data_IF_031057682302
#
_entry.id   IF_031057682302
#
_cell.length_a   1.000
_cell.length_b   1.000
_cell.length_c   1.000
_cell.angle_alpha   90.00
_cell.angle_beta   90.00
_cell.angle_gamma   90.00
#
_symmetry.space_group_name_H-M   'P 1'
#
loop_
_entity.id
_entity.type
_entity.pdbx_description
1 polymer ?
#
# COMPACT_ATOMS: atom_id res chain seq x y z
N UNK A 1 -3.72 11.91 3.02
CA UNK A 1 -4.39 11.31 1.80
C UNK A 1 -4.26 10.10 1.73
N UNK A 2 -5.40 9.24 0.94
CA UNK A 2 -5.49 8.05 1.46
C UNK A 2 -5.08 7.81 0.08
N UNK A 3 -3.99 6.37 -0.16
CA UNK A 3 -3.93 5.68 -1.78
C UNK A 3 -4.26 3.77 -1.40
N UNK A 4 -4.31 3.71 -2.34
CA UNK A 4 -4.62 1.82 -2.58
C UNK A 4 -3.41 1.78 -3.57
N UNK A 5 -2.50 0.88 -3.07
CA UNK A 5 -1.27 0.15 -3.22
C UNK A 5 -1.57 -1.56 -3.77
N UNK A 6 -2.08 -1.50 -5.01
CA UNK A 6 -1.94 -2.89 -5.55
C UNK A 6 -0.51 -3.46 -6.30
N UNK A 7 -0.45 -4.40 -5.06
CA UNK A 7 0.96 -5.08 -5.73
C UNK A 7 1.26 -6.50 -5.94
N UNK A 8 1.98 -7.28 -6.67
CA UNK A 8 2.11 -8.73 -7.41
C UNK A 8 3.49 -8.81 -7.51
N UNK A 9 4.05 -10.01 -7.00
CA UNK A 9 5.30 -10.92 -6.82
C UNK A 9 5.59 -11.28 -8.79
N UNK A 10 6.64 -11.05 -9.00
CA UNK A 10 6.46 -11.15 -10.67
C UNK A 10 6.88 -12.42 -10.71
N UNK A 11 7.13 -13.68 -9.90
CA UNK A 11 6.82 -15.17 -10.23
C UNK A 11 7.42 -15.80 -8.59
N UNK A 12 7.16 -16.74 -8.99
CA UNK A 12 7.40 -17.70 -7.31
C UNK A 12 8.64 -17.82 -6.89
N UNK A 13 10.18 -17.54 -7.70
CA UNK A 13 10.81 -16.93 -6.81
C UNK A 13 10.95 -15.81 -6.06
N UNK A 14 10.54 -14.62 -6.79
CA UNK A 14 10.41 -13.19 -5.97
C UNK A 14 9.68 -13.25 -4.85
N UNK A 15 8.72 -13.97 -4.91
CA UNK A 15 7.43 -14.47 -4.09
C UNK A 15 8.50 -14.94 -2.89
N UNK A 16 9.13 -15.99 -2.69
CA UNK A 16 9.93 -16.83 -1.71
C UNK A 16 11.25 -15.38 -1.25
N UNK A 17 11.78 -15.02 -1.99
CA UNK A 17 12.58 -14.23 -1.55
C UNK A 17 12.49 -12.57 -0.85
N UNK A 18 11.16 -12.13 -1.81
CA UNK A 18 10.42 -11.46 -0.93
C UNK A 18 9.64 -11.30 0.51
N UNK A 19 9.15 -12.72 0.48
CA UNK A 19 8.58 -13.32 1.81
C UNK A 19 9.53 -13.28 2.99
N UNK A 20 10.67 -13.64 3.13
CA UNK A 20 12.19 -13.38 3.88
C UNK A 20 12.28 -12.31 3.81
N UNK A 21 12.26 -11.43 2.90
CA UNK A 21 12.68 -9.62 3.34
C UNK A 21 11.57 -9.23 3.97
N UNK A 22 10.70 -9.49 4.23
CA UNK A 22 9.22 -9.22 4.51
C UNK A 22 9.70 -9.12 6.20
N UNK A 23 9.40 -11.06 6.57
CA UNK A 23 9.83 -11.49 7.66
C UNK A 23 10.85 -10.87 8.28
N UNK A 24 12.06 -10.70 8.06
CA UNK A 24 13.41 -10.09 8.28
C UNK A 24 13.21 -8.32 8.89
N UNK A 25 12.35 -7.76 8.50
CA UNK A 25 12.07 -6.45 8.35
C UNK A 25 11.01 -6.43 9.24
N UNK A 26 10.12 -7.24 9.56
CA UNK A 26 9.01 -7.50 10.68
C UNK A 26 9.72 -8.00 11.83
N UNK A 27 10.59 -8.68 12.20
CA UNK A 27 11.56 -9.31 12.77
C UNK A 27 12.25 -8.07 13.69
N UNK A 28 12.61 -7.21 12.69
CA UNK A 28 13.74 -5.85 12.76
C UNK A 28 12.68 -4.74 13.57
N UNK A 29 11.17 -5.13 13.71
CA UNK A 29 10.68 -4.10 14.41
C UNK A 29 10.13 -3.11 13.13
N UNK A 30 10.20 -3.46 12.04
CA UNK A 30 9.50 -2.44 10.81
C UNK A 30 8.25 -2.01 11.08
N UNK A 31 6.71 -2.33 11.24
CA UNK A 31 5.96 -1.95 11.46
C UNK A 31 6.07 -0.64 12.96
N UNK A 32 6.81 -1.29 13.65
CA UNK A 32 6.56 0.08 14.29
C UNK A 32 7.55 1.23 14.74
N UNK A 33 8.42 1.17 13.41
CA UNK A 33 9.79 2.22 12.63
C UNK A 33 9.21 2.78 11.71
N UNK A 34 7.95 2.90 11.10
CA UNK A 34 7.16 3.60 9.89
C UNK A 34 7.85 4.82 9.47
N UNK A 35 7.86 5.71 8.56
CA UNK A 35 8.63 6.88 8.42
C UNK A 35 7.10 7.94 9.17
N UNK A 36 7.56 8.95 9.57
CA UNK A 36 6.49 9.87 9.91
C UNK A 36 5.56 10.21 8.16
N UNK A 37 4.74 10.49 8.25
CA UNK A 37 3.62 10.68 7.39
C UNK A 37 3.12 9.68 6.84
N UNK A 38 3.16 7.89 7.01
CA UNK A 38 3.33 7.46 6.29
C UNK A 38 2.40 6.25 7.80
N UNK A 39 1.42 6.07 6.96
CA UNK A 39 0.11 5.37 8.27
C UNK A 39 -0.74 4.22 7.70
N UNK A 40 -0.15 3.21 7.44
CA UNK A 40 -0.77 1.89 6.94
C UNK A 40 -2.27 1.63 7.85
N UNK A 41 -3.45 1.80 6.48
CA UNK A 41 -4.52 1.58 7.19
C UNK A 41 -5.39 0.22 7.32
N UNK A 42 -4.61 -0.64 6.19
CA UNK A 42 -4.51 -2.37 6.03
C UNK A 42 -3.68 -2.66 4.87
N UNK A 43 -3.47 -4.10 5.54
CA UNK A 43 -2.25 -4.94 4.21
C UNK A 43 -2.80 -6.14 4.13
N UNK A 44 -3.33 -6.78 3.13
CA UNK A 44 -3.02 -8.09 3.19
C UNK A 44 -2.50 -8.64 1.79
N UNK A 45 -2.45 -9.89 1.87
CA UNK A 45 -1.73 -10.28 1.01
C UNK A 45 -2.31 -12.03 0.68
N UNK A 46 -2.69 -12.57 -0.78
CA UNK A 46 -2.94 -13.57 -1.43
C UNK A 46 -1.48 -14.66 -1.83
N UNK A 47 -1.46 -15.30 -0.61
CA UNK A 47 -0.34 -16.17 -1.01
C UNK A 47 -0.71 -16.65 -2.42
N UNK A 48 -1.73 -17.86 -2.76
CA UNK A 48 -1.73 -18.80 -3.70
C UNK A 48 -1.63 -17.51 -5.09
N UNK A 49 -2.50 -16.05 -4.69
CA UNK A 49 -2.02 -15.58 -6.35
C UNK A 49 -0.84 -14.80 -6.51
N UNK A 50 0.09 -14.12 -4.96
CA UNK A 50 1.30 -14.06 -5.10
C UNK A 50 1.18 -12.01 -5.28
N UNK A 51 -0.03 -11.76 -4.68
CA UNK A 51 -0.54 -10.29 -5.11
C UNK A 51 -1.09 -10.19 -3.52
N UNK A 52 -1.41 -8.51 -3.00
CA UNK A 52 -2.15 -8.20 -2.63
C UNK A 52 -2.78 -6.60 -2.63
N UNK A 53 -3.05 -5.79 -1.40
CA UNK A 53 -2.75 -4.87 -1.17
C UNK A 53 -2.71 -4.28 -0.13
N UNK A 54 -2.68 -2.76 -0.23
CA UNK A 54 -2.29 -2.27 1.10
C UNK A 54 -3.10 -0.78 0.84
N UNK A 55 -3.96 -0.25 1.60
CA UNK A 55 -4.30 1.11 1.98
C UNK A 55 -3.44 1.95 2.94
N UNK A 56 -3.02 3.14 2.55
CA UNK A 56 -1.97 3.91 3.25
C UNK A 56 -2.33 5.23 3.24
N UNK A 57 -2.63 6.01 4.47
CA UNK A 57 -2.85 7.46 4.62
C UNK A 57 -1.34 7.94 4.64
N UNK A 58 -1.04 8.83 3.00
CA UNK A 58 0.68 9.66 3.09
C UNK A 58 0.39 10.98 2.85
N UNK A 59 1.54 11.69 3.26
CA UNK A 59 1.31 13.07 2.98
C UNK A 59 1.82 13.35 1.33
N UNK A 60 2.19 12.09 0.88
CA UNK A 60 2.89 12.32 -0.65
C UNK A 60 3.37 11.04 -1.11
N UNK A 61 3.02 11.04 -2.14
CA UNK A 61 3.50 9.89 -3.28
C UNK A 61 4.83 9.57 -3.24
N UNK A 62 5.75 10.61 -2.91
CA UNK A 62 7.21 10.57 -2.84
C UNK A 62 7.20 9.98 -1.41
N UNK A 63 6.53 9.74 -0.62
CA UNK A 63 6.74 8.81 1.10
C UNK A 63 6.78 7.30 0.29
N UNK A 64 5.43 7.49 -0.03
CA UNK A 64 4.91 6.12 -0.50
C UNK A 64 6.29 5.37 -1.38
N UNK A 65 6.56 5.94 -2.17
CA UNK A 65 7.70 5.66 -3.45
C UNK A 65 8.98 5.03 -2.36
N UNK A 66 9.29 5.99 -1.21
CA UNK A 66 10.40 5.68 -0.47
C UNK A 66 10.37 4.02 0.01
N UNK A 67 9.13 3.93 0.54
CA UNK A 67 8.51 3.09 1.24
C UNK A 67 8.96 1.22 0.66
N UNK A 68 8.26 1.75 -1.20
CA UNK A 68 8.00 0.83 -2.42
C UNK A 68 8.98 0.43 -3.04
N UNK A 69 10.27 1.27 -3.21
CA UNK A 69 11.20 1.07 -4.41
C UNK A 69 12.08 0.27 -4.07
N UNK A 70 12.58 -0.12 -2.77
CA UNK A 70 13.37 -0.92 -2.70
C UNK A 70 12.66 -2.16 -3.15
N UNK A 71 11.66 -2.94 -3.36
CA UNK A 71 10.45 -3.51 -3.83
C UNK A 71 10.47 -4.29 -4.92
N UNK A 72 10.50 -2.96 -6.01
CA UNK A 72 10.79 -2.88 -7.11
C UNK A 72 11.64 -4.33 -8.05
N UNK A 73 12.76 -4.72 -7.67
CA UNK A 73 12.89 -5.74 -8.60
C UNK A 73 12.08 -7.32 -8.29
N UNK A 74 11.21 -7.03 -7.24
CA UNK A 74 10.54 -8.57 -6.82
C UNK A 74 8.92 -8.02 -7.03
N UNK A 75 8.56 -7.14 -6.75
CA UNK A 75 7.06 -6.56 -6.99
C UNK A 75 6.99 -5.93 -8.14
N UNK A 76 5.61 -5.53 -9.15
CA UNK A 76 4.96 -4.93 -9.75
C UNK A 76 4.07 -4.14 -8.85
N UNK A 77 3.83 -3.02 -8.79
CA UNK A 77 2.76 -2.14 -7.81
C UNK A 77 2.41 -1.03 -8.57
N UNK A 78 1.19 -0.42 -7.99
CA UNK A 78 0.38 0.56 -8.50
C UNK A 78 0.20 0.79 -7.55
N UNK A 79 -0.09 3.01 -7.24
CA UNK A 79 -0.17 3.52 -6.60
C UNK A 79 -1.11 4.37 -6.90
N UNK A 80 -2.47 4.27 -6.34
CA UNK A 80 -3.61 5.21 -6.83
C UNK A 80 -4.72 5.74 -5.42
N UNK A 81 -4.90 7.07 -5.73
CA UNK A 81 -5.14 7.69 -4.64
C UNK A 81 -6.61 6.94 -4.70
N UNK A 82 -7.35 7.24 -3.30
CA UNK A 82 -8.34 6.58 -3.20
C UNK A 82 -9.20 7.42 -2.06
N UNK A 83 -10.19 7.48 -1.69
CA UNK A 83 -11.61 7.62 -1.11
C UNK A 83 -12.38 6.66 -0.13
N UNK A 84 -12.42 7.02 1.57
CA UNK A 84 -12.90 6.31 2.18
C UNK A 84 -14.64 6.43 2.00
N UNK A 85 -15.03 5.19 2.38
CA UNK A 85 -17.03 5.32 2.56
C UNK A 85 -17.08 6.84 2.82
N UNK A 86 -16.61 7.52 3.91
CA UNK A 86 -16.43 8.95 4.20
C UNK A 86 -16.67 10.31 3.67
N UNK A 87 -15.28 10.02 2.95
CA UNK A 87 -14.93 11.24 1.88
C UNK A 87 -15.72 10.67 0.86
N UNK A 88 -16.19 9.30 0.54
CA UNK A 88 -16.26 9.16 -0.74
C UNK A 88 -18.29 9.92 -0.95
N UNK A 89 -18.76 9.89 0.53
CA UNK A 89 -20.33 10.42 0.79
C UNK A 89 -20.18 11.94 0.94
N UNK A 90 -19.13 12.83 1.23
CA UNK A 90 -18.74 13.82 0.73
C UNK A 90 -18.85 14.68 -0.39
N UNK A 91 -18.22 13.81 -1.15
CA UNK A 91 -17.81 14.39 -2.81
C UNK A 91 -19.36 14.12 -3.23
N UNK A 92 -20.27 13.46 -2.94
CA UNK A 92 -21.43 13.24 -3.64
C UNK A 92 -22.41 13.78 -3.12
N UNK A 93 -22.39 14.33 -2.01
CA UNK A 93 -23.06 15.53 -1.41
C UNK A 93 -22.78 16.86 -1.99
N UNK A 94 -22.02 17.06 -2.22
CA UNK A 94 -21.33 18.11 -2.70
C UNK A 94 -21.96 18.52 -4.09
N UNK A 95 -21.50 17.11 -5.24
CA UNK A 95 -22.59 17.19 -6.07
C UNK A 95 -23.71 17.53 -6.42
N UNK A 96 -24.60 16.59 -5.29
CA UNK A 96 -25.60 16.62 -5.36
C UNK A 96 -26.41 18.22 -4.51
N UNK A 97 -25.79 18.36 -3.87
CA UNK A 97 -26.30 20.03 -3.56
C UNK A 97 -25.93 21.09 -4.90
N UNK A 98 -25.76 20.48 -5.83
CA UNK A 98 -25.17 21.84 -7.38
C UNK A 98 -26.40 21.46 -8.03
N UNK A 99 -27.43 20.19 -8.14
CA UNK A 99 -28.41 20.09 -8.60
C UNK A 99 -29.64 20.76 -7.72
#
# INVERSE_FOLDING_TARGET
MLFLISYKFTDAIAQHKGSKMLKEWYDKGGPQNRPEGYDVKSWIFLPQHGNGYSVVDADSLETIWKQWSPWRELLEFTIEPCADLDQTCLLYTSDAADE
#
